data_IF_112053675163
#
_entry.id   IF_112053675163
#
_cell.length_a   1.000
_cell.length_b   1.000
_cell.length_c   1.000
_cell.angle_alpha   90.00
_cell.angle_beta   90.00
_cell.angle_gamma   90.00
#
_symmetry.space_group_name_H-M   'P 1'
#
loop_
_entity.id
_entity.type
_entity.pdbx_description
1 polymer ?
#
# COMPACT_ATOMS: atom_id res chain seq x y z
N UNK A 1 0.29 0.86 -7.66
CA UNK A 1 1.53 0.53 -6.48
C UNK A 1 3.01 0.80 -7.41
N UNK A 2 3.50 0.91 -6.11
CA UNK A 2 4.69 0.92 -6.72
C UNK A 2 5.93 -0.37 -6.60
N UNK A 3 6.28 -0.90 -8.16
CA UNK A 3 7.13 -1.49 -7.75
C UNK A 3 8.11 -1.63 -7.38
N UNK A 4 8.57 -2.91 -6.15
CA UNK A 4 9.44 -3.14 -5.35
C UNK A 4 10.16 -4.38 -5.74
N UNK A 5 11.32 -4.10 -6.00
CA UNK A 5 12.38 -5.83 -6.12
C UNK A 5 13.49 -5.23 -5.82
N UNK A 6 14.72 -6.59 -5.65
CA UNK A 6 15.67 -6.34 -5.25
C UNK A 6 16.83 -5.38 -6.53
N UNK A 7 17.22 -4.85 -5.99
CA UNK A 7 18.44 -4.13 -7.03
C UNK A 7 19.73 -5.32 -7.43
N UNK A 8 19.79 -5.38 -8.54
CA UNK A 8 20.81 -6.30 -9.36
C UNK A 8 21.99 -6.43 -8.69
N UNK A 9 22.36 -5.07 -8.14
CA UNK A 9 23.74 -4.71 -7.98
C UNK A 9 24.21 -5.01 -6.57
N UNK A 10 22.84 -4.10 -5.80
CA UNK A 10 23.60 -4.58 -4.24
C UNK A 10 22.59 -5.40 -3.07
N UNK A 11 21.77 -5.52 -3.64
CA UNK A 11 20.66 -6.84 -3.17
C UNK A 11 20.00 -6.03 -2.21
N UNK A 12 20.01 -4.41 -2.57
CA UNK A 12 19.00 -4.18 -1.77
C UNK A 12 17.67 -3.79 -2.25
N UNK A 13 16.42 -3.47 -1.21
CA UNK A 13 15.20 -2.98 -1.88
C UNK A 13 15.12 -1.79 -2.52
N UNK A 14 14.54 -1.70 -3.60
CA UNK A 14 14.34 -0.71 -4.81
C UNK A 14 13.04 -0.77 -5.17
N UNK A 15 12.33 0.85 -5.16
CA UNK A 15 11.19 0.83 -5.90
C UNK A 15 12.24 0.98 -7.76
N UNK A 16 11.31 0.17 -8.09
CA UNK A 16 11.30 0.11 -10.08
C UNK A 16 10.82 1.26 -10.43
N UNK A 17 11.74 2.02 -11.39
CA UNK A 17 10.79 2.92 -12.37
C UNK A 17 11.42 2.61 -13.57
N UNK A 18 10.59 3.02 -14.40
CA UNK A 18 10.96 2.89 -16.02
C UNK A 18 10.70 4.35 -16.86
N UNK A 19 11.95 5.13 -17.00
CA UNK A 19 12.26 6.15 -17.84
C UNK A 19 12.93 6.25 -19.26
N UNK A 20 12.56 6.28 -19.91
CA UNK A 20 12.81 6.73 -21.45
C UNK A 20 13.28 5.11 -21.70
N UNK A 21 12.77 3.92 -21.22
CA UNK A 21 12.64 2.51 -21.59
C UNK A 21 14.24 1.80 -20.73
N UNK A 22 14.72 3.02 -19.86
CA UNK A 22 15.64 2.55 -18.99
C UNK A 22 15.02 2.05 -17.76
N UNK A 23 15.45 1.27 -17.12
CA UNK A 23 15.42 0.34 -15.75
C UNK A 23 15.94 0.95 -14.51
N UNK A 24 15.21 2.10 -14.14
CA UNK A 24 15.78 2.43 -12.82
C UNK A 24 15.60 2.21 -11.37
N UNK A 25 16.39 1.68 -10.45
CA UNK A 25 16.71 1.02 -9.41
C UNK A 25 16.87 2.25 -8.02
N UNK A 26 15.80 2.67 -7.71
CA UNK A 26 16.03 3.49 -6.48
C UNK A 26 15.51 2.96 -4.97
N UNK A 27 16.75 3.04 -4.44
CA UNK A 27 16.88 2.62 -2.99
C UNK A 27 15.41 2.61 -2.01
N UNK A 28 14.80 1.82 -1.61
CA UNK A 28 13.41 2.35 -0.12
C UNK A 28 14.21 2.60 0.56
N UNK A 29 14.12 4.34 1.02
CA UNK A 29 14.72 4.63 2.24
C UNK A 29 13.75 4.66 3.56
N UNK A 30 13.72 4.40 4.69
CA UNK A 30 13.04 5.15 6.03
C UNK A 30 11.96 5.84 6.17
N UNK A 31 12.10 7.16 5.64
CA UNK A 31 11.13 7.78 5.53
C UNK A 31 10.08 7.62 4.50
N UNK A 32 10.75 7.29 3.33
CA UNK A 32 9.21 6.68 2.20
C UNK A 32 8.91 5.27 2.80
N UNK A 33 9.49 4.33 3.34
CA UNK A 33 8.41 3.09 4.06
C UNK A 33 7.58 3.83 4.81
N UNK A 34 7.94 4.69 5.97
CA UNK A 34 7.62 5.16 7.12
C UNK A 34 6.05 5.74 6.65
N UNK A 35 6.10 6.92 4.95
CA UNK A 35 5.01 7.62 5.02
C UNK A 35 3.95 6.38 4.45
N UNK A 36 4.58 5.08 3.69
CA UNK A 36 3.55 4.25 2.87
C UNK A 36 3.12 3.27 4.22
N UNK A 37 3.85 3.18 5.22
CA UNK A 37 3.43 2.27 6.51
C UNK A 37 1.87 3.16 7.16
N UNK A 38 2.38 4.58 7.05
CA UNK A 38 1.57 5.81 7.70
C UNK A 38 -0.33 5.38 6.74
N UNK A 39 0.23 5.52 5.35
CA UNK A 39 -1.11 5.69 4.21
C UNK A 39 -1.68 4.37 4.47
N UNK A 40 -1.11 3.26 4.53
CA UNK A 40 -1.99 1.58 4.90
C UNK A 40 -2.27 1.86 5.76
N UNK A 41 -1.91 2.21 7.29
CA UNK A 41 -2.80 2.05 8.01
C UNK A 41 -4.32 3.04 8.48
N UNK A 42 -4.17 4.06 7.97
CA UNK A 42 -4.78 5.20 7.58
C UNK A 42 -6.03 4.49 6.71
N UNK A 43 -5.42 4.04 5.47
CA UNK A 43 -6.49 2.98 4.31
C UNK A 43 -7.32 2.12 5.10
N UNK A 44 -6.68 0.95 5.77
CA UNK A 44 -6.65 -0.32 6.60
C UNK A 44 -7.98 0.58 7.01
N UNK A 45 -8.18 1.33 8.47
CA UNK A 45 -9.00 1.84 9.01
C UNK A 45 -10.16 2.56 8.57
N UNK A 46 -9.91 2.98 7.42
CA UNK A 46 -11.03 3.37 6.64
C UNK A 46 -11.81 2.36 6.40
N UNK A 47 -11.45 1.59 5.74
CA UNK A 47 -12.04 -0.06 5.21
C UNK A 47 -12.68 -0.53 6.24
N UNK A 48 -12.07 -0.69 7.23
CA UNK A 48 -12.66 -1.04 9.01
C UNK A 48 -13.85 -0.68 9.30
N UNK A 49 -13.80 0.85 9.23
CA UNK A 49 -15.21 1.56 9.73
C UNK A 49 -16.26 1.77 8.64
N UNK A 50 -15.84 1.34 7.29
CA UNK A 50 -16.80 1.24 6.13
C UNK A 50 -17.79 0.09 6.20
N UNK A 51 -16.57 -1.46 6.81
CA UNK A 51 -17.06 -2.73 6.78
C UNK A 51 -18.34 -2.67 7.80
N UNK A 52 -18.11 -2.08 9.48
CA UNK A 52 -18.55 -1.94 10.60
C UNK A 52 -19.86 -1.27 10.20
N UNK A 53 -20.16 0.03 9.50
CA UNK A 53 -20.80 0.64 9.09
C UNK A 53 -22.08 -0.54 8.30
N UNK A 54 -21.37 -0.97 7.24
CA UNK A 54 -21.91 -2.06 6.22
C UNK A 54 -22.49 -3.25 6.94
N UNK A 55 -22.29 -4.04 8.20
CA UNK A 55 -22.69 -4.95 8.93
C UNK A 55 -23.74 -4.32 9.83
N UNK A 56 -23.73 -3.47 10.09
CA UNK A 56 -24.97 -2.84 10.66
C UNK A 56 -26.13 -2.62 10.11
N UNK A 57 -26.07 -2.64 8.94
CA UNK A 57 -26.94 -2.03 7.73
C UNK A 57 -27.48 -3.42 7.15
N UNK A 58 -26.50 -4.60 7.06
CA UNK A 58 -26.59 -5.78 6.84
C UNK A 58 -28.31 -6.50 7.61
N UNK A 59 -27.49 -6.12 9.21
CA UNK A 59 -28.34 -6.96 10.26
C UNK A 59 -29.75 -6.44 10.31
N UNK A 60 -29.94 -4.87 9.95
CA UNK A 60 -31.12 -4.28 9.98
C UNK A 60 -32.11 -5.29 9.01
N UNK A 61 -31.18 -5.14 7.65
CA UNK A 61 -32.25 -5.73 6.32
C UNK A 61 -32.40 -7.21 6.60
N UNK A 62 -31.03 -8.20 7.00
CA UNK A 62 -31.94 -9.54 7.58
C UNK A 62 -32.79 -10.02 8.64
N UNK A 63 -33.04 -8.66 9.46
CA UNK A 63 -34.17 -8.45 10.26
C UNK A 63 -35.72 -8.22 10.12
N UNK A 64 -35.50 -7.88 8.95
CA UNK A 64 -36.84 -7.83 8.09
C UNK A 64 -37.41 -9.01 7.20
#
# INVERSE_FOLDING_TARGET
>A
MSKVAKCPTCGSKSKIKEINGETIYEALQDEEIIKKVGQLKKAMQKYKEKAEALEKELAVLKEQ
#
